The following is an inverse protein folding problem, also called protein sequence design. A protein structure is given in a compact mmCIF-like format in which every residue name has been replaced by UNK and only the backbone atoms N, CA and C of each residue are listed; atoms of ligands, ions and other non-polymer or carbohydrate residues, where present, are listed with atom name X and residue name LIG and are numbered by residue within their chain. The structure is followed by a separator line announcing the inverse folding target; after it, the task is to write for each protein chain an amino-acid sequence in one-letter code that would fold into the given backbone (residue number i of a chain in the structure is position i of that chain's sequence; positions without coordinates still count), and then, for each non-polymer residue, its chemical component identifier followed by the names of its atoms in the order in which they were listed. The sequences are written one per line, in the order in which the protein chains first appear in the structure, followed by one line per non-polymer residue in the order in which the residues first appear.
data_IF_609518604948
#
_entry.id   IF_609518604948
#
_cell.length_a   1.000
_cell.length_b   1.000
_cell.length_c   1.000
_cell.angle_alpha   90.00
_cell.angle_beta   90.00
_cell.angle_gamma   90.00
#
_symmetry.space_group_name_H-M   'P 1'
#
loop_
_entity.id
_entity.type
_entity.pdbx_description
1 polymer ?
#
# COMPACT_ATOMS: atom_id res chain seq x y z
N UNK A 1 -15.00 -6.13 -10.30
CA UNK A 1 -14.92 -4.91 -11.20
C UNK A 1 -14.31 -6.23 -12.57
N UNK A 2 -13.86 -5.63 -14.25
CA UNK A 2 -13.42 -6.45 -15.07
C UNK A 2 -12.01 -5.53 -15.06
N UNK A 3 -10.83 -6.29 -14.46
CA UNK A 3 -9.38 -5.17 -14.69
C UNK A 3 -9.25 -5.04 -15.93
N UNK A 4 -8.40 -4.54 -16.35
CA UNK A 4 -7.80 -4.56 -18.30
C UNK A 4 -6.36 -5.15 -17.47
N UNK A 5 -5.55 -6.16 -18.22
CA UNK A 5 -4.72 -6.59 -17.70
C UNK A 5 -3.23 -5.52 -18.53
N UNK A 6 -3.14 -4.80 -19.60
CA UNK A 6 -2.90 -3.77 -20.31
C UNK A 6 -2.92 -2.36 -19.75
N UNK A 7 -3.75 -2.33 -18.71
CA UNK A 7 -3.63 -1.02 -18.30
C UNK A 7 -1.93 -0.98 -17.07
N UNK A 8 -1.53 0.26 -17.54
CA UNK A 8 -0.16 1.11 -17.00
C UNK A 8 -0.13 2.50 -16.39
N UNK A 9 0.23 2.26 -15.26
CA UNK A 9 -0.30 3.53 -14.04
C UNK A 9 0.89 4.95 -14.40
N UNK A 10 0.95 5.57 -13.93
CA UNK A 10 2.16 6.78 -13.45
C UNK A 10 2.76 6.74 -12.50
N UNK A 11 3.13 7.33 -12.48
CA UNK A 11 3.99 7.50 -10.47
C UNK A 11 2.86 7.84 -9.66
N UNK A 12 1.97 9.68 -9.98
CA UNK A 12 1.08 10.13 -9.72
C UNK A 12 -0.49 8.96 -8.99
N UNK A 13 -0.79 8.02 -10.18
CA UNK A 13 -1.82 7.43 -10.13
C UNK A 13 -1.25 6.30 -8.78
N UNK A 14 -0.12 5.74 -8.43
CA UNK A 14 0.20 4.90 -7.96
C UNK A 14 0.12 5.38 -6.36
N UNK A 15 1.13 6.43 -6.18
CA UNK A 15 1.12 7.54 -5.11
C UNK A 15 -0.36 7.53 -4.48
N UNK A 16 -1.44 8.14 -5.23
CA UNK A 16 -2.69 8.11 -5.26
C UNK A 16 -3.71 7.08 -4.43
N UNK A 17 -3.07 6.20 -5.29
CA UNK A 17 -3.86 4.54 -4.39
C UNK A 17 -3.34 4.11 -3.73
N UNK A 18 -1.42 4.54 -2.95
CA UNK A 18 -0.93 3.91 -2.06
C UNK A 18 -1.68 4.88 -0.54
N UNK A 19 -1.59 6.23 -0.98
CA UNK A 19 -2.48 7.10 0.20
C UNK A 19 -3.91 7.16 0.24
N UNK A 20 -4.62 6.65 -0.65
CA UNK A 20 -5.86 6.55 -0.16
C UNK A 20 -6.17 4.80 0.31
N UNK A 21 -5.35 3.84 0.06
CA UNK A 21 -4.95 2.30 0.46
C UNK A 21 -4.82 2.50 2.55
N UNK A 22 -3.57 3.51 2.17
CA UNK A 22 -3.43 3.41 3.69
C UNK A 22 -4.62 4.26 4.57
N UNK A 23 -5.61 5.11 4.13
CA UNK A 23 -6.53 5.71 4.23
C UNK A 23 -7.54 5.15 5.11
N UNK A 24 -7.75 3.97 3.76
CA UNK A 24 -9.17 2.97 3.72
C UNK A 24 -8.43 1.88 5.17
N UNK A 25 -7.54 1.47 4.66
CA UNK A 25 -6.86 0.75 6.15
C UNK A 25 -6.46 0.98 7.65
N UNK A 26 -6.43 2.37 7.99
CA UNK A 26 -6.38 3.20 8.63
C UNK A 26 -7.76 3.04 9.36
N UNK A 27 -8.44 3.58 8.30
CA UNK A 27 -9.88 4.01 8.40
C UNK A 27 -10.64 2.86 9.52
N UNK A 28 -10.58 1.97 8.99
CA UNK A 28 -10.88 0.08 9.85
C UNK A 28 -10.04 -0.10 11.02
N UNK A 29 -8.99 0.50 11.60
CA UNK A 29 -8.01 0.47 12.84
C UNK A 29 -8.21 1.26 13.45
N UNK A 30 -7.57 1.40 14.73
CA UNK A 30 -7.20 2.37 16.06
C UNK A 30 -6.11 3.05 15.82
N UNK A 31 -5.18 2.48 14.62
CA UNK A 31 -4.08 3.48 14.22
C UNK A 31 -3.69 4.11 13.30
N UNK A 32 -2.89 4.89 13.06
CA UNK A 32 -2.73 5.97 12.93
C UNK A 32 -2.06 6.16 11.43
N UNK A 33 -1.78 6.78 10.23
CA UNK A 33 -1.26 6.62 9.38
C UNK A 33 0.60 6.94 9.30
N UNK A 34 0.33 7.67 10.24
CA UNK A 34 2.33 7.95 11.04
C UNK A 34 3.02 6.15 11.39
N UNK A 35 2.10 5.47 11.53
CA UNK A 35 2.86 4.33 12.25
C UNK A 35 3.63 3.41 11.30
N UNK A 36 4.77 3.72 11.14
CA UNK A 36 6.04 2.62 10.81
C UNK A 36 5.09 1.09 9.89
N UNK A 37 3.91 0.43 9.85
CA UNK A 37 3.02 -0.29 9.60
C UNK A 37 3.27 0.14 7.96
N UNK A 38 2.51 1.77 8.32
CA UNK A 38 1.99 2.18 6.77
C UNK A 38 3.08 2.85 6.18
N UNK A 39 4.40 3.53 6.78
CA UNK A 39 5.15 4.45 6.01
C UNK A 39 6.20 3.66 5.44
N UNK A 40 6.18 2.19 6.23
CA UNK A 40 7.44 1.37 5.25
C UNK A 40 6.81 0.84 3.62
N UNK A 41 5.45 0.39 3.76
CA UNK A 41 4.98 -0.09 2.28
C UNK A 41 4.65 1.13 1.44
N UNK A 42 4.70 2.15 1.77
CA UNK A 42 4.46 3.44 0.97
C UNK A 42 6.02 3.53 0.54
N UNK A 43 7.09 3.78 1.42
CA UNK A 43 8.57 3.68 1.23
C UNK A 43 8.89 2.76 0.05
N UNK A 44 9.08 1.44 0.70
CA UNK A 44 9.30 0.04 -0.45
C UNK A 44 8.36 0.24 -1.58
N UNK A 45 7.81 0.70 -2.00
CA UNK A 45 6.84 0.42 -3.18
C UNK A 45 7.70 1.24 -4.20
N UNK A 46 7.56 2.76 -3.81
CA UNK A 46 8.21 3.63 -4.48
C UNK A 46 10.03 3.23 -4.77
N UNK A 47 10.76 2.52 -3.87
CA UNK A 47 11.84 1.70 -3.78
C UNK A 47 12.12 0.48 -5.06
N UNK A 48 10.87 -0.02 -4.93
CA UNK A 48 11.10 -1.44 -5.68
C UNK A 48 10.31 -1.09 -7.09
N UNK A 49 9.70 0.10 -7.38
CA UNK A 49 9.37 0.63 -8.47
C UNK A 49 10.70 1.86 -9.35
N UNK A 50 11.27 2.37 -8.45
CA UNK A 50 12.09 2.91 -9.03
C UNK A 50 13.40 1.89 -8.98
N UNK A 51 14.05 0.69 -8.32
CA UNK A 51 14.73 -0.33 -8.81
C UNK A 51 14.17 -1.47 -8.19
N UNK A 52 13.68 -2.33 -9.25
CA UNK A 52 12.89 -3.82 -9.44
C UNK A 52 14.25 -4.77 -8.50
N UNK A 53 15.51 -4.54 -8.30
CA UNK A 53 16.20 -5.27 -7.45
C UNK A 53 16.68 -4.52 -6.42
N UNK A 54 16.44 -3.70 -5.74
CA UNK A 54 16.34 -3.45 -4.73
C UNK A 54 16.07 -4.31 -3.25
N UNK A 55 17.00 -4.34 -2.46
CA UNK A 55 17.04 -4.89 -1.19
C UNK A 55 16.34 -4.45 -0.10
N UNK A 56 15.98 -4.95 1.42
CA UNK A 56 15.40 -4.02 2.39
C UNK A 56 16.18 -3.31 2.58
N UNK A 57 18.13 -3.56 2.92
CA UNK A 57 18.76 -2.85 3.41
C UNK A 57 18.38 -0.68 2.51
N UNK A 58 18.13 -0.85 1.25
CA UNK A 58 17.90 -0.03 0.84
C UNK A 58 16.94 0.86 0.74
N UNK A 59 15.44 0.46 1.85
CA UNK A 59 14.47 1.42 2.65
C UNK A 59 15.08 1.78 3.21
N UNK A 60 15.97 2.15 3.80
CA UNK A 60 16.23 2.94 5.06
C UNK A 60 16.81 4.06 3.94
N UNK A 61 17.15 3.92 2.72
CA UNK A 61 17.54 5.39 2.25
C UNK A 61 16.08 6.38 1.95
N UNK A 62 15.36 5.43 2.04
CA UNK A 62 13.82 6.31 2.09
C UNK A 62 13.43 6.86 3.86
N UNK A 63 14.27 6.68 4.79
CA UNK A 63 14.11 7.44 5.70
C UNK A 63 13.31 9.02 6.08
N UNK A 64 14.21 9.56 5.19
CA UNK A 64 13.53 10.93 4.18
C UNK A 64 12.18 11.57 4.44
N UNK A 65 11.51 10.44 3.54
CA UNK A 65 9.97 10.14 3.05
C UNK A 65 9.49 9.61 4.92
N UNK A 66 9.96 8.52 4.80
CA UNK A 66 9.64 7.76 5.98
C UNK A 66 9.12 8.52 7.73
N UNK A 67 10.21 9.82 7.67
CA UNK A 67 10.48 10.65 8.78
C UNK A 67 9.47 11.75 8.20
N UNK A 68 8.94 12.19 7.11
CA UNK A 68 7.90 12.96 6.56
C UNK A 68 6.62 12.75 6.86
N UNK A 69 6.58 11.63 6.53
CA UNK A 69 5.00 11.21 6.70
C UNK A 69 4.92 11.00 8.19
N UNK A 70 5.82 10.33 8.51
CA UNK A 70 5.77 10.52 10.10
C UNK A 70 5.14 11.85 11.11
N UNK A 71 5.85 12.59 10.27
CA UNK A 71 5.65 14.02 10.80
C UNK A 71 4.25 14.56 9.89
N UNK A 72 3.79 14.20 9.37
CA UNK A 72 2.28 14.80 9.05
C UNK A 72 2.55 15.26 7.48
N UNK A 73 3.59 15.20 6.48
CA UNK A 73 3.73 15.42 5.38
C UNK A 73 3.02 14.43 3.99
N UNK A 74 1.90 15.08 3.51
CA UNK A 74 1.86 14.74 2.39
C UNK A 74 2.60 13.91 1.89
N UNK A 75 2.50 12.43 0.51
CA UNK A 75 3.50 11.90 -0.10
C UNK A 75 3.75 13.24 -1.38
N UNK A 76 5.05 13.73 -1.65
CA UNK A 76 5.43 14.62 -2.25
C UNK A 76 4.33 14.31 -3.51
N UNK A 77 4.10 14.85 -3.97
CA UNK A 77 3.66 15.23 -5.53
C UNK A 77 5.04 14.87 -6.39
N UNK A 78 5.17 13.65 -6.53
CA UNK A 78 5.96 13.23 -7.11
C UNK A 78 5.96 13.53 -8.92
N UNK A 79 7.07 14.24 -9.26
CA UNK A 79 6.55 15.01 -10.84
C UNK A 79 6.43 14.03 -11.87
N UNK A 80 5.27 13.19 -12.51
CA UNK A 80 5.32 12.37 -13.46
C UNK A 80 6.70 12.59 -14.67
N UNK A 81 7.90 11.60 -14.52
CA UNK A 81 8.65 11.67 -15.27
C UNK A 81 8.40 10.40 -16.95
N UNK A 82 6.98 10.76 -16.89
CA UNK A 82 6.63 9.59 -18.21
C UNK A 82 6.76 8.40 -18.04
N UNK A 83 7.60 7.75 -16.73
CA UNK A 83 7.25 6.04 -17.06
C UNK A 83 6.14 5.97 -16.46
N UNK A 84 5.93 4.20 -16.78
CA UNK A 84 4.71 3.96 -16.63
C UNK A 84 5.00 2.60 -16.48
N UNK A 85 4.06 1.82 -15.12
CA UNK A 85 4.27 0.21 -14.67
C UNK A 85 2.75 -0.35 -15.09
N UNK A 86 3.24 -1.68 -15.11
CA UNK A 86 1.96 -2.53 -15.27
C UNK A 86 1.67 -2.67 -14.16
N UNK A 87 0.02 -3.46 -13.98
CA UNK A 87 -0.39 -3.39 -13.14
C UNK A 87 0.13 -4.56 -12.42
N UNK A 88 1.27 -5.46 -12.52
CA UNK A 88 1.54 -6.31 -12.19
C UNK A 88 2.97 -6.10 -11.84
N UNK A 89 3.45 -5.26 -12.21
CA UNK A 89 4.53 -4.36 -11.43
C UNK A 89 4.70 -3.68 -10.23
N UNK A 90 3.19 -3.03 -10.34
CA UNK A 90 3.04 -2.27 -9.38
C UNK A 90 2.29 -3.22 -7.66
N UNK A 91 1.97 -4.75 -7.93
CA UNK A 91 1.36 -5.40 -7.30
C UNK A 91 3.11 -6.38 -6.59
N UNK A 92 3.47 -6.21 -7.29
CA UNK A 92 4.74 -7.25 -7.29
C UNK A 92 5.61 -5.93 -5.95
N UNK A 93 5.60 -4.59 -6.10
CA UNK A 93 5.97 -4.01 -5.67
C UNK A 93 5.78 -3.50 -4.37
N UNK A 94 4.05 -3.62 -4.34
CA UNK A 94 3.71 -3.37 -2.85
C UNK A 94 3.73 -4.38 -2.35
N UNK A 95 3.29 -5.61 -2.52
CA UNK A 95 3.45 -6.69 -1.70
C UNK A 95 4.97 -7.23 -1.39
N UNK A 96 5.74 -6.87 -1.95
CA UNK A 96 6.99 -6.83 -1.75
C UNK A 96 7.40 -5.77 -0.45
N UNK A 97 6.94 -4.53 -0.75
CA UNK A 97 6.94 -3.59 0.65
C UNK A 97 6.21 -3.91 1.63
N UNK A 98 5.62 -4.67 1.97
CA UNK A 98 4.63 -4.80 2.88
C UNK A 98 5.12 -5.84 3.96
N UNK A 99 5.67 -7.12 3.12
CA UNK A 99 6.36 -8.05 3.49
C UNK A 99 7.72 -7.18 4.06
N UNK A 100 8.82 -6.72 3.92
CA UNK A 100 9.53 -6.34 3.87
C UNK A 100 9.50 -5.21 5.09
N UNK A 101 8.09 -4.60 5.68
CA UNK A 101 7.56 -3.84 6.53
C UNK A 101 7.52 -4.94 7.73
N UNK A 102 6.49 -5.62 7.18
CA UNK A 102 6.37 -7.07 8.45
C UNK A 102 7.66 -7.14 8.90
N UNK A 103 8.20 -7.81 8.49
CA UNK A 103 9.30 -8.28 9.03
C UNK A 103 10.37 -7.30 9.75
N UNK A 104 10.82 -6.13 8.95
CA UNK A 104 11.36 -4.76 9.67
C UNK A 104 11.01 -4.39 11.28
N UNK A 105 9.58 -3.72 11.14
CA UNK A 105 8.96 -3.96 12.09
C UNK A 105 8.52 -4.64 13.24
N UNK A 106 8.06 -5.92 12.98
CA UNK A 106 7.44 -6.55 13.65
C UNK A 106 8.30 -7.86 14.08
N UNK A 107 9.23 -8.16 13.56
CA UNK A 107 9.53 -9.56 12.84
C UNK A 107 8.88 -10.66 12.82
N UNK A 108 7.66 -10.17 11.93
CA UNK A 108 6.90 -11.35 11.08
C UNK A 108 6.61 -11.33 9.69
N UNK A 109 5.88 -12.38 9.53
CA UNK A 109 5.18 -11.82 8.05
C UNK A 109 3.99 -10.95 7.83
N UNK A 110 4.11 -10.72 6.61
CA UNK A 110 2.18 -9.79 6.29
C UNK A 110 1.19 -10.78 6.95
N UNK A 111 0.08 -9.96 7.57
CA UNK A 111 -1.23 -10.12 8.36
C UNK A 111 -2.10 -9.92 7.60
N UNK A 112 -3.42 -10.10 8.35
CA UNK A 112 -4.89 -9.33 7.52
C UNK A 112 -5.10 -8.30 7.19
N UNK A 113 -4.26 -7.43 7.93
CA UNK A 113 -4.29 -5.52 7.82
C UNK A 113 -3.35 -5.56 6.84
N UNK A 114 -2.23 -6.09 6.83
CA UNK A 114 -1.42 -5.89 5.75
C UNK A 114 -1.61 -6.02 4.21
N UNK A 115 -2.38 -7.62 4.28
CA UNK A 115 -3.35 -7.71 2.92
C UNK A 115 -4.09 -7.03 2.98
N UNK A 116 -4.90 -6.24 3.71
CA UNK A 116 -6.09 -5.12 3.19
C UNK A 116 -5.50 -4.22 2.72
N UNK A 117 -4.33 -3.71 2.91
CA UNK A 117 -3.58 -2.12 2.49
C UNK A 117 -3.29 -2.50 1.36
N UNK A 118 -2.23 -4.10 0.66
CA UNK A 118 -1.73 -4.40 -0.89
C UNK A 118 -3.29 -4.78 -1.55
N UNK A 119 -4.51 -5.27 -0.95
CA UNK A 119 -6.00 -5.37 -1.32
C UNK A 119 -6.63 -3.90 -1.82
N UNK A 120 -6.51 -2.93 -1.13
CA UNK A 120 -7.07 -1.87 -1.60
C UNK A 120 -6.64 -0.72 -2.45
N UNK A 121 -4.98 -0.92 -2.64
CA UNK A 121 -4.16 -0.36 -3.20
C UNK A 121 -4.72 -0.87 -4.29
N UNK A 122 -4.29 -2.15 -4.75
CA UNK A 122 -5.17 -2.76 -6.12
C UNK A 122 -6.08 -2.27 -6.40
N UNK A 123 -7.21 -2.49 -5.62
CA UNK A 123 -8.55 -2.07 -6.08
C UNK A 123 -8.50 -0.83 -6.81
N UNK A 124 -7.89 0.30 -5.62
CA UNK A 124 -7.86 1.75 -6.39
C UNK A 124 -6.95 1.90 -7.36
N UNK A 125 -5.90 1.12 -7.70
CA UNK A 125 -5.68 1.42 -8.87
C UNK A 125 -6.59 1.03 -10.15
N UNK A 126 -7.35 0.22 -10.04
CA UNK A 126 -8.47 -0.82 -11.02
C UNK A 126 -9.65 0.35 -11.03
N UNK A 127 -9.84 1.31 -9.77
CA UNK A 127 -11.26 2.08 -9.90
C UNK A 127 -10.36 3.16 -8.78
N UNK A 128 -10.20 4.18 -8.95
CA UNK A 128 -10.34 5.18 -8.27
C UNK A 128 -10.97 5.49 -7.32
N UNK A 129 -12.43 4.94 -7.60
CA UNK A 129 -13.57 5.51 -6.32
C UNK A 129 -13.93 4.13 -5.47
N UNK A 130 -12.97 3.05 -5.69
CA UNK A 130 -13.50 1.50 -4.91
C UNK A 130 -13.50 1.89 -3.82
N UNK A 131 -14.45 1.50 -3.00
CA UNK A 131 -14.34 1.72 -1.17
C UNK A 131 -14.16 0.36 -0.77
N UNK A 132 -14.28 0.57 0.48
CA UNK A 132 -13.82 -0.97 1.46
C UNK A 132 -14.66 -1.82 1.00
N UNK A 133 -16.14 -1.58 1.00
CA UNK A 133 -17.21 -2.90 0.48
C UNK A 133 -16.81 -3.25 -0.49
N UNK A 134 -16.51 -2.76 -1.43
CA UNK A 134 -16.05 -3.12 -2.73
C UNK A 134 -14.41 -4.29 -2.54
N UNK A 135 -14.08 -3.83 -1.98
CA UNK A 135 -12.49 -4.15 -1.43
C UNK A 135 -12.63 -5.65 -0.82
N UNK A 136 -13.35 -5.20 0.35
CA UNK A 136 -13.84 -6.72 1.31
C UNK A 136 -14.29 -7.73 0.11
N UNK A 137 -15.72 -7.76 -0.54
CA UNK A 137 -16.24 -8.20 -1.48
C UNK A 137 -15.72 -8.67 -2.71
N UNK A 138 -15.03 -8.16 -3.51
CA UNK A 138 -13.53 -8.71 -4.35
C UNK A 138 -12.28 -9.46 -4.09
N UNK A 139 -11.85 -8.73 -3.10
CA UNK A 139 -10.75 -9.47 -2.84
C UNK A 139 -10.54 -10.55 -1.90
N UNK A 140 -11.84 -10.38 -0.64
CA UNK A 140 -12.12 -11.62 -0.04
C UNK A 140 -13.23 -12.53 0.01
N UNK A 141 -14.06 -12.21 -0.70
CA UNK A 141 -15.56 -12.90 -1.06
C UNK A 141 -16.57 -13.08 0.05
N UNK A 142 -16.01 -11.49 1.36
CA UNK A 142 -16.21 -11.65 3.18
C UNK A 142 -17.32 -10.38 2.76
N UNK A 143 -18.17 -10.67 3.82
CA UNK A 143 -18.38 -9.11 4.30
C UNK A 143 -17.67 -8.26 4.93
N UNK A 144 -17.90 -6.90 4.75
CA UNK A 144 -16.95 -6.01 5.14
C UNK A 144 -17.09 -6.19 6.82
N UNK A 145 -17.81 -6.17 7.51
CA UNK A 145 -17.68 -6.34 8.89
C UNK A 145 -16.42 -7.38 9.25
N UNK A 146 -16.74 -8.32 8.45
CA UNK A 146 -15.21 -9.61 8.92
C UNK A 146 -13.82 -9.23 8.36
N UNK A 147 -14.00 -8.37 7.43
CA UNK A 147 -12.73 -8.18 7.00
C UNK A 147 -12.22 -7.06 7.92
N UNK A 148 -13.01 -5.87 8.05
CA UNK A 148 -12.85 -4.65 9.64
C UNK A 148 -12.29 -5.47 10.86
N UNK A 149 -12.91 -6.63 11.13
CA UNK A 149 -12.66 -7.49 12.31
C UNK A 149 -11.28 -7.96 12.24
N UNK A 150 -10.96 -8.58 11.17
CA UNK A 150 -9.74 -8.99 11.02
C UNK A 150 -8.41 -7.98 10.89
N UNK A 151 -8.62 -6.99 10.44
CA UNK A 151 -7.74 -5.51 10.34
C UNK A 151 -7.87 -5.25 11.81
N UNK A 152 -8.81 -5.01 12.97
CA UNK A 152 -8.47 -4.75 13.88
C UNK A 152 -7.63 -5.69 14.57
N UNK A 153 -7.83 -6.98 14.96
CA UNK A 153 -7.16 -8.21 15.71
C UNK A 153 -6.06 -7.77 15.16
N UNK A 154 -5.60 -7.62 13.97
CA UNK A 154 -4.51 -7.54 13.38
C UNK A 154 -3.73 -6.25 14.10
N UNK A 155 -4.33 -5.04 14.27
CA UNK A 155 -4.02 -3.84 15.09
C UNK A 155 -3.53 -4.16 16.51
N UNK A 156 -3.99 -5.41 16.76
CA UNK A 156 -3.99 -5.01 18.58
C UNK A 156 -2.78 -5.46 19.06
#
# INVERSE_FOLDING_TARGET
MRTNPYATFSLPEIVAALNDGVAMAVGETPLTIAEARFTWPMAGTLLRLADPEATAAGIGQYDVLRARIEIGYEIPEVPDDGRRWTRDQVSEAVNWAVDQGANAVRGSCADDLDNLLVNAVMSLLDDPHAEFEDVAVENYGEEPETVSRWARDAAA
#
